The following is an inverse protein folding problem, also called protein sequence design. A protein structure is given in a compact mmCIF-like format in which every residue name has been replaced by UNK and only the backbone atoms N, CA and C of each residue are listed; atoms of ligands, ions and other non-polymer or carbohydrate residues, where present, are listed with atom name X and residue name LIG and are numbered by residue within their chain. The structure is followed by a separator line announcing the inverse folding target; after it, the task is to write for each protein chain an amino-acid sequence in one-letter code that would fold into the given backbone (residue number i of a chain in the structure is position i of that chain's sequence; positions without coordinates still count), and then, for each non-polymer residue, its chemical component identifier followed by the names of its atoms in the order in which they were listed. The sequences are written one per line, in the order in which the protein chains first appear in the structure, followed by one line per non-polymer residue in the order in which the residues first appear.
data_IF_342256046523
#
_entry.id   IF_342256046523
#
_cell.length_a   1.000
_cell.length_b   1.000
_cell.length_c   1.000
_cell.angle_alpha   90.00
_cell.angle_beta   90.00
_cell.angle_gamma   90.00
#
_symmetry.space_group_name_H-M   'P 1'
#
loop_
_entity.id
_entity.type
_entity.pdbx_description
1 polymer ?
#
# COMPACT_ATOMS: atom_id res chain seq x y z
N UNK A 1 3.78 -42.67 -27.01
CA UNK A 1 3.27 -41.52 -28.17
C UNK A 1 4.39 -40.70 -28.47
N UNK A 2 4.77 -40.84 -30.10
CA UNK A 2 5.86 -39.59 -30.37
C UNK A 2 5.43 -38.59 -30.46
N UNK A 3 5.62 -37.64 -29.87
CA UNK A 3 5.53 -36.11 -30.01
C UNK A 3 6.16 -35.56 -30.88
N UNK A 4 5.60 -34.62 -31.68
CA UNK A 4 6.26 -34.10 -32.52
C UNK A 4 7.06 -33.36 -31.94
N UNK A 5 8.25 -33.13 -32.87
CA UNK A 5 9.26 -32.02 -32.70
C UNK A 5 8.85 -30.98 -32.67
N UNK A 6 8.43 -29.82 -32.49
CA UNK A 6 8.23 -28.31 -32.42
C UNK A 6 9.35 -27.94 -32.20
N UNK A 7 9.99 -27.44 -34.18
CA UNK A 7 11.44 -26.47 -33.68
C UNK A 7 10.69 -25.28 -33.68
N UNK A 8 10.36 -25.01 -32.82
CA UNK A 8 10.17 -23.54 -32.07
C UNK A 8 11.45 -22.64 -32.27
N UNK A 9 11.39 -21.76 -32.74
CA UNK A 9 12.49 -20.26 -32.69
C UNK A 9 12.94 -20.20 -31.39
N UNK A 10 12.51 -20.91 -29.97
CA UNK A 10 12.79 -20.74 -28.87
C UNK A 10 13.38 -21.67 -28.23
N UNK A 11 14.24 -22.69 -28.96
CA UNK A 11 14.32 -24.00 -28.73
C UNK A 11 13.56 -24.93 -27.89
N UNK A 12 13.78 -26.65 -28.20
CA UNK A 12 13.40 -27.22 -27.35
C UNK A 12 13.08 -27.50 -26.08
N UNK A 13 12.13 -27.57 -25.34
CA UNK A 13 11.82 -27.27 -23.92
C UNK A 13 12.51 -28.70 -23.42
N UNK A 14 13.82 -28.03 -22.30
CA UNK A 14 14.16 -29.18 -21.52
C UNK A 14 13.78 -29.50 -20.62
N UNK A 15 13.55 -31.05 -20.55
CA UNK A 15 12.82 -31.44 -19.41
C UNK A 15 13.35 -32.72 -18.31
N UNK A 16 13.40 -32.73 -16.93
CA UNK A 16 13.77 -32.98 -16.10
C UNK A 16 13.05 -33.62 -15.36
N UNK A 17 13.09 -35.06 -15.00
CA UNK A 17 12.47 -35.48 -13.82
C UNK A 17 13.05 -35.28 -12.47
N UNK A 18 11.96 -34.73 -11.45
CA UNK A 18 12.72 -34.21 -10.08
C UNK A 18 11.40 -35.23 -9.35
N UNK A 19 12.52 -35.64 -7.74
CA UNK A 19 11.80 -35.72 -6.81
C UNK A 19 11.11 -35.16 -6.29
N UNK A 20 9.76 -34.91 -5.41
CA UNK A 20 9.33 -33.74 -4.73
C UNK A 20 9.62 -34.21 -3.04
N UNK A 21 10.92 -33.60 -2.32
CA UNK A 21 11.36 -33.26 -0.87
C UNK A 21 10.47 -32.61 -0.04
N UNK A 22 9.33 -31.40 -0.29
CA UNK A 22 9.00 -30.92 0.58
C UNK A 22 7.82 -30.23 -0.31
N UNK A 23 6.84 -29.66 0.50
CA UNK A 23 5.57 -28.97 0.08
C UNK A 23 6.01 -27.14 1.12
N UNK A 24 5.65 -26.10 0.22
CA UNK A 24 5.79 -25.39 1.31
C UNK A 24 4.90 -24.45 0.98
N UNK A 25 3.90 -23.04 1.71
CA UNK A 25 3.30 -22.18 1.87
C UNK A 25 3.99 -20.91 1.66
N UNK A 26 3.88 -19.83 0.68
CA UNK A 26 4.16 -18.84 0.99
C UNK A 26 3.03 -17.81 1.59
N UNK A 27 2.13 -18.43 1.19
CA UNK A 27 0.53 -17.44 1.40
C UNK A 27 0.09 -16.75 0.28
N UNK A 28 0.93 -16.27 -0.38
CA UNK A 28 0.21 -15.65 -1.90
C UNK A 28 0.14 -17.09 -2.73
N UNK A 29 -1.17 -16.90 -3.20
CA UNK A 29 -1.81 -17.51 -3.83
C UNK A 29 -1.16 -17.71 -5.58
N UNK A 30 -0.48 -16.79 -6.38
CA UNK A 30 0.05 -16.59 -7.29
C UNK A 30 1.71 -17.25 -7.46
N UNK A 31 2.08 -17.12 -6.20
CA UNK A 31 3.52 -18.28 -5.81
C UNK A 31 3.21 -19.24 -5.54
N UNK A 32 2.27 -19.58 -4.61
CA UNK A 32 1.92 -20.90 -4.36
C UNK A 32 1.04 -22.11 -5.80
N UNK A 33 0.81 -21.25 -6.68
CA UNK A 33 0.51 -21.98 -7.78
C UNK A 33 1.58 -22.28 -8.34
N UNK A 34 2.51 -21.28 -8.78
CA UNK A 34 3.66 -21.71 -9.82
C UNK A 34 5.19 -21.73 -9.12
N UNK A 35 5.36 -21.55 -8.22
CA UNK A 35 7.03 -21.33 -7.80
C UNK A 35 7.10 -22.68 -7.12
N UNK A 36 8.60 -23.09 -7.91
CA UNK A 36 9.06 -24.39 -7.75
C UNK A 36 10.30 -24.11 -7.51
N UNK A 37 11.25 -24.54 -6.11
CA UNK A 37 12.63 -24.40 -6.23
C UNK A 37 12.86 -25.58 -6.21
N UNK A 38 14.31 -25.69 -6.91
CA UNK A 38 15.54 -26.90 -7.29
C UNK A 38 16.81 -26.26 -6.50
N UNK A 39 17.43 -27.07 -6.53
CA UNK A 39 18.73 -26.59 -6.32
C UNK A 39 19.54 -25.98 -7.52
N UNK A 40 20.19 -24.77 -7.54
CA UNK A 40 21.20 -24.51 -8.55
C UNK A 40 21.70 -25.22 -9.18
N UNK A 41 22.51 -26.14 -8.82
CA UNK A 41 23.18 -27.24 -9.93
C UNK A 41 22.64 -27.40 -10.70
N UNK A 42 21.05 -28.04 -9.91
CA UNK A 42 20.01 -29.09 -10.88
C UNK A 42 19.42 -28.17 -11.97
N UNK A 43 19.16 -26.63 -11.43
CA UNK A 43 18.44 -25.42 -12.65
C UNK A 43 19.74 -25.13 -13.85
N UNK A 44 20.81 -25.39 -13.64
CA UNK A 44 21.98 -24.82 -14.58
C UNK A 44 21.92 -25.97 -15.48
N UNK A 45 22.48 -27.69 -14.76
CA UNK A 45 21.80 -28.67 -15.77
C UNK A 45 20.93 -28.47 -16.54
N UNK A 46 19.50 -28.21 -16.09
CA UNK A 46 18.11 -28.39 -16.38
C UNK A 46 18.29 -27.64 -17.98
N UNK A 47 18.59 -25.70 -17.52
CA UNK A 47 18.64 -24.82 -18.29
C UNK A 47 20.31 -25.03 -19.27
N UNK A 48 20.84 -25.68 -18.95
CA UNK A 48 22.43 -25.86 -19.98
C UNK A 48 22.86 -24.60 -19.84
N UNK A 49 23.04 -24.26 -18.72
CA UNK A 49 23.74 -22.30 -18.18
C UNK A 49 25.22 -22.71 -18.05
N UNK A 50 25.69 -23.69 -18.39
CA UNK A 50 26.72 -24.30 -17.57
C UNK A 50 27.21 -23.99 -15.94
N UNK A 51 27.96 -22.78 -15.54
CA UNK A 51 28.23 -21.85 -14.87
C UNK A 51 27.64 -20.77 -14.14
N UNK A 52 26.93 -20.72 -15.49
CA UNK A 52 26.54 -19.38 -15.10
C UNK A 52 25.32 -19.14 -14.38
N UNK A 53 24.97 -17.96 -13.97
CA UNK A 53 23.76 -17.47 -13.05
C UNK A 53 22.49 -16.62 -13.37
N UNK A 54 21.23 -16.62 -13.38
CA UNK A 54 21.01 -15.26 -13.89
C UNK A 54 20.98 -14.04 -13.11
N UNK A 55 21.00 -13.91 -11.63
CA UNK A 55 21.13 -12.96 -10.72
C UNK A 55 22.04 -13.49 -9.41
N UNK A 56 22.13 -12.48 -8.54
CA UNK A 56 22.38 -12.74 -6.91
C UNK A 56 21.58 -12.13 -6.41
N UNK A 57 21.18 -12.60 -5.49
CA UNK A 57 20.47 -12.02 -4.04
C UNK A 57 20.83 -11.88 -2.58
N UNK A 58 20.97 -10.48 -2.79
CA UNK A 58 22.00 -10.09 -0.97
C UNK A 58 20.72 -9.57 -0.24
N UNK A 59 20.49 -10.30 0.61
CA UNK A 59 20.24 -9.98 1.65
C UNK A 59 21.01 -9.02 3.03
N UNK A 60 20.28 -7.65 2.95
CA UNK A 60 21.15 -6.93 4.13
C UNK A 60 20.39 -6.67 5.42
N UNK A 61 21.07 -6.84 6.46
CA UNK A 61 20.56 -6.50 8.03
C UNK A 61 19.85 -5.51 8.43
N UNK A 62 20.25 -4.27 7.62
CA UNK A 62 19.87 -2.97 7.74
C UNK A 62 19.03 -2.54 6.43
N UNK A 63 17.72 -2.39 6.50
CA UNK A 63 16.93 -1.45 5.18
C UNK A 63 17.47 -0.52 4.66
N UNK A 64 17.85 0.67 5.83
CA UNK A 64 18.01 1.80 5.26
C UNK A 64 19.17 1.82 4.72
N UNK A 65 20.20 0.93 4.69
CA UNK A 65 21.47 0.82 3.80
C UNK A 65 21.34 0.42 2.50
N UNK A 66 19.89 0.13 2.12
CA UNK A 66 19.39 -0.56 0.87
C UNK A 66 20.29 0.99 -0.56
N UNK A 67 20.00 2.00 -0.19
CA UNK A 67 20.60 3.40 -1.17
C UNK A 67 21.87 2.90 -1.46
N UNK A 68 22.92 3.32 -0.53
CA UNK A 68 23.75 3.22 -0.14
C UNK A 68 24.92 1.95 -0.92
N UNK A 69 24.62 0.88 -0.73
CA UNK A 69 24.77 -0.86 -1.19
C UNK A 69 24.66 -0.63 -2.62
N UNK A 70 23.34 -0.32 -3.25
CA UNK A 70 22.62 -0.25 -4.56
C UNK A 70 23.99 0.32 -5.35
N UNK A 71 24.42 1.80 -4.75
CA UNK A 71 25.09 2.79 -5.30
C UNK A 71 26.76 2.08 -5.28
N UNK A 72 26.90 1.44 -3.74
CA UNK A 72 28.17 0.91 -4.05
C UNK A 72 28.52 0.01 -4.95
N UNK A 73 27.56 -1.49 -5.37
CA UNK A 73 27.40 -2.34 -5.78
C UNK A 73 27.27 -2.02 -7.14
N UNK A 74 26.83 -1.04 -7.97
CA UNK A 74 26.77 -0.32 -9.41
C UNK A 74 27.64 0.43 -9.98
N UNK A 75 28.79 0.46 -8.91
CA UNK A 75 30.17 1.36 -9.50
C UNK A 75 30.99 0.30 -9.54
N UNK A 76 30.66 -1.16 -8.44
CA UNK A 76 31.41 -2.30 -8.45
C UNK A 76 31.29 -2.80 -9.41
N UNK A 77 30.54 -3.85 -9.66
CA UNK A 77 30.15 -4.27 -10.89
C UNK A 77 30.10 -3.67 -12.26
N UNK A 78 29.48 -2.61 -12.49
CA UNK A 78 29.69 -1.91 -13.78
C UNK A 78 28.05 -2.50 -14.78
N UNK A 79 28.34 -2.02 -16.06
CA UNK A 79 27.69 -2.57 -17.43
C UNK A 79 28.19 -4.26 -17.49
N UNK A 80 27.55 -4.90 -18.17
CA UNK A 80 25.78 -4.83 -18.08
C UNK A 80 25.03 -5.57 -16.94
N UNK A 81 26.10 -5.34 -15.97
CA UNK A 81 24.99 -5.83 -14.21
C UNK A 81 24.45 -4.34 -14.19
N UNK A 82 23.02 -4.99 -13.34
CA UNK A 82 22.65 -3.93 -12.63
C UNK A 82 21.50 -4.18 -11.14
N UNK A 83 22.05 -3.15 -10.03
CA UNK A 83 21.16 -4.01 -8.89
C UNK A 83 19.51 -3.58 -9.13
N UNK A 84 18.69 -4.70 -8.99
CA UNK A 84 17.15 -4.30 -8.56
C UNK A 84 17.34 -4.45 -7.29
N UNK A 85 16.44 -3.59 -6.55
CA UNK A 85 15.81 -3.69 -5.09
C UNK A 85 14.69 -4.19 -4.86
N UNK A 86 14.25 -4.50 -3.35
CA UNK A 86 13.02 -4.94 -3.55
C UNK A 86 12.26 -4.48 -4.09
N UNK A 87 12.25 -2.69 -3.77
CA UNK A 87 11.07 -1.33 -3.41
C UNK A 87 11.23 -1.39 -5.04
N UNK A 88 12.14 -1.42 -6.01
CA UNK A 88 11.97 -1.06 -6.94
C UNK A 88 11.10 -2.48 -8.04
N UNK A 89 11.13 -3.59 -7.23
CA UNK A 89 10.73 -4.88 -7.76
C UNK A 89 9.13 -4.52 -7.62
N UNK A 90 8.74 -4.78 -6.66
CA UNK A 90 7.32 -4.16 -5.39
C UNK A 90 7.00 -2.79 -6.29
N UNK A 91 6.94 -1.81 -7.18
CA UNK A 91 6.81 -0.55 -7.13
C UNK A 91 5.35 -0.26 -7.14
N UNK A 92 4.45 -1.31 -7.79
CA UNK A 92 3.17 -1.61 -7.79
C UNK A 92 2.68 -1.58 -6.03
N UNK A 93 3.04 -2.18 -5.15
CA UNK A 93 2.42 -2.56 -4.02
C UNK A 93 2.96 -0.92 -3.21
N UNK A 94 4.26 -0.15 -3.36
CA UNK A 94 4.29 1.09 -2.64
C UNK A 94 3.55 1.94 -3.64
N UNK A 95 3.43 1.72 -4.74
CA UNK A 95 2.38 3.15 -5.48
C UNK A 95 0.96 2.70 -4.51
N UNK A 96 0.56 1.41 -4.37
CA UNK A 96 -1.00 1.34 -3.97
C UNK A 96 -0.68 1.90 -2.13
N UNK A 97 0.22 1.61 -1.67
CA UNK A 97 0.23 1.64 -0.55
C UNK A 97 0.30 3.99 -0.23
N UNK A 98 0.69 4.24 -1.22
CA UNK A 98 0.77 5.65 -1.13
C UNK A 98 -0.52 6.11 -1.49
N UNK A 99 -1.05 5.91 -2.96
CA UNK A 99 -2.53 5.82 -3.09
C UNK A 99 -3.51 5.81 -1.75
N UNK A 100 -3.49 4.32 -1.07
CA UNK A 100 -4.44 4.30 -0.02
C UNK A 100 -4.08 5.66 1.09
N UNK A 101 -3.08 6.00 1.73
CA UNK A 101 -2.49 7.05 2.32
C UNK A 101 -3.38 8.27 1.51
N UNK A 102 -3.18 8.52 0.67
CA UNK A 102 -3.94 10.08 -0.20
C UNK A 102 -5.06 9.58 -0.28
N UNK A 103 -5.57 8.65 -0.64
CA UNK A 103 -7.27 8.68 -0.85
C UNK A 103 -7.50 8.59 0.41
N UNK A 104 -7.45 8.75 1.36
CA UNK A 104 -8.14 8.63 3.08
C UNK A 104 -8.12 9.71 3.29
N UNK A 105 -6.58 10.92 3.29
CA UNK A 105 -6.42 11.75 3.55
C UNK A 105 -7.55 12.92 2.36
N UNK A 106 -7.97 12.27 1.58
CA UNK A 106 -8.53 13.12 0.52
C UNK A 106 -10.04 12.98 0.68
N UNK A 107 -10.60 11.76 1.78
CA UNK A 107 -11.89 11.72 1.64
C UNK A 107 -12.19 12.40 3.19
N UNK A 108 -11.25 11.89 3.89
CA UNK A 108 -11.30 13.20 5.11
C UNK A 108 -11.31 14.55 5.40
N UNK A 109 -10.64 15.13 4.33
CA UNK A 109 -10.26 16.52 4.10
C UNK A 109 -11.77 17.02 3.27
N UNK A 110 -12.40 16.77 2.24
CA UNK A 110 -13.24 16.90 2.08
C UNK A 110 -14.92 16.55 2.19
N UNK A 111 -15.27 15.44 3.55
CA UNK A 111 -15.75 14.83 4.61
C UNK A 111 -16.13 16.54 5.58
N UNK A 112 -14.32 16.81 5.50
CA UNK A 112 -14.74 17.99 7.12
C UNK A 112 -15.16 19.14 6.58
N UNK A 113 -14.72 19.61 5.10
CA UNK A 113 -14.95 21.26 4.45
C UNK A 113 -16.87 20.43 4.44
N UNK A 114 -17.36 19.77 3.63
CA UNK A 114 -18.80 19.86 3.52
C UNK A 114 -19.38 20.24 4.48
N UNK A 115 -19.21 19.18 5.44
CA UNK A 115 -20.07 19.51 6.70
C UNK A 115 -19.93 20.73 7.49
N UNK A 116 -18.55 21.45 6.98
CA UNK A 116 -18.44 22.51 8.25
C UNK A 116 -19.29 23.68 7.02
N UNK A 117 -19.48 23.67 5.89
CA UNK A 117 -20.16 24.34 4.59
C UNK A 117 -21.80 24.16 5.24
N UNK A 118 -21.86 22.67 5.10
CA UNK A 118 -23.49 22.49 5.83
C UNK A 118 -23.94 22.83 7.33
N UNK A 119 -23.20 22.89 7.96
CA UNK A 119 -23.36 23.62 9.41
C UNK A 119 -23.53 24.98 9.17
N UNK A 120 -22.15 25.36 8.80
CA UNK A 120 -22.46 27.08 8.16
C UNK A 120 -23.77 27.93 8.09
N UNK A 121 -24.57 27.15 6.78
CA UNK A 121 -25.04 27.37 5.77
C UNK A 121 -26.95 27.16 6.85
N UNK A 122 -26.64 25.97 7.53
CA UNK A 122 -28.04 25.73 8.71
C UNK A 122 -28.17 26.79 9.63
N UNK A 123 -27.08 27.36 10.36
CA UNK A 123 -27.03 28.73 11.09
C UNK A 123 -27.65 29.58 10.42
N UNK A 124 -26.97 30.19 9.17
CA UNK A 124 -27.13 30.77 8.69
C UNK A 124 -28.80 31.38 8.20
N UNK A 125 -29.58 30.48 7.53
CA UNK A 125 -30.39 30.00 7.95
C UNK A 125 -31.25 30.48 8.45
N UNK A 126 -31.29 29.58 10.08
CA UNK A 126 -31.44 29.77 10.95
C UNK A 126 -31.67 31.41 11.12
N UNK A 127 -30.80 31.93 11.79
CA UNK A 127 -30.48 33.38 12.19
C UNK A 127 -31.21 34.30 11.42
N UNK A 128 -31.64 33.99 9.43
CA UNK A 128 -32.17 34.93 8.79
C UNK A 128 -33.85 34.51 8.55
N UNK A 129 -34.21 33.62 8.75
CA UNK A 129 -35.03 32.80 8.54
C UNK A 129 -35.73 32.90 9.95
N UNK A 130 -35.30 32.31 11.11
CA UNK A 130 -35.75 32.11 12.66
C UNK A 130 -36.64 30.81 12.68
N UNK A 131 -36.47 29.61 11.63
CA UNK A 131 -37.37 29.01 10.89
C UNK A 131 -37.47 28.00 12.48
N UNK A 132 -37.36 27.86 13.33
CA UNK A 132 -37.93 27.28 14.64
C UNK A 132 -38.24 28.68 15.61
N UNK A 133 -39.47 29.23 15.41
CA UNK A 133 -40.04 30.12 15.87
C UNK A 133 -40.73 29.30 17.30
N UNK A 134 -40.28 29.95 18.53
CA UNK A 134 -41.06 29.50 19.26
C UNK A 134 -42.53 30.02 19.93
N UNK A 135 -43.31 28.91 20.33
CA UNK A 135 -44.71 29.60 20.34
C UNK A 135 -44.61 31.16 21.57
N UNK A 136 -44.65 32.18 21.22
CA UNK A 136 -44.90 33.09 21.94
C UNK A 136 -45.59 33.00 23.61
N UNK A 137 -46.41 31.52 23.55
CA UNK A 137 -47.21 32.03 24.76
C UNK A 137 -46.59 31.23 26.11
N UNK A 138 -45.36 30.45 25.62
CA UNK A 138 -44.90 30.07 26.48
C UNK A 138 -43.37 30.26 26.75
N UNK A 139 -42.63 31.34 25.87
CA UNK A 139 -41.14 31.65 25.77
C UNK A 139 -41.40 33.12 25.17
N UNK A 140 -40.54 33.78 25.98
CA UNK A 140 -40.53 35.34 26.42
C UNK A 140 -39.72 35.97 24.90
N UNK A 141 -38.68 34.73 24.21
CA UNK A 141 -37.96 35.06 23.30
C UNK A 141 -38.07 34.46 21.93
N UNK A 142 -38.99 34.81 20.91
CA UNK A 142 -39.55 34.41 19.45
C UNK A 142 -38.43 34.20 18.70
N UNK A 143 -36.97 33.33 19.05
CA UNK A 143 -35.93 32.89 18.28
C UNK A 143 -35.31 32.71 19.00
N UNK A 144 -34.33 31.55 19.03
CA UNK A 144 -33.06 31.37 19.63
C UNK A 144 -32.13 31.61 18.98
N UNK A 145 -31.09 32.76 19.56
CA UNK A 145 -30.06 33.65 19.22
C UNK A 145 -29.06 32.61 18.77
N UNK A 146 -28.28 32.50 17.24
CA UNK A 146 -27.26 32.13 17.18
C UNK A 146 -26.29 32.71 17.13
N UNK A 147 -25.09 32.57 17.93
CA UNK A 147 -24.66 33.65 18.02
C UNK A 147 -22.91 32.50 17.17
N UNK A 148 -23.22 33.21 16.01
CA UNK A 148 -21.88 32.60 15.14
C UNK A 148 -20.69 33.78 15.19
N UNK A 149 -19.64 32.26 16.10
CA UNK A 149 -18.44 32.51 16.22
C UNK A 149 -17.52 31.85 15.31
N UNK A 150 -17.06 32.32 14.25
CA UNK A 150 -15.95 31.90 13.35
C UNK A 150 -14.86 30.65 14.34
N UNK A 151 -14.59 31.09 15.44
CA UNK A 151 -13.54 30.08 16.13
C UNK A 151 -14.25 29.03 16.43
N UNK A 152 -15.87 29.28 16.83
CA UNK A 152 -15.80 27.86 17.22
C UNK A 152 -16.16 26.50 15.86
N UNK A 153 -16.05 27.51 14.92
CA UNK A 153 -16.45 26.63 13.36
C UNK A 153 -14.93 26.12 13.30
N UNK A 154 -13.82 27.16 13.58
CA UNK A 154 -12.09 26.19 13.61
C UNK A 154 -11.94 25.29 14.17
N UNK A 155 -12.06 25.19 15.57
CA UNK A 155 -12.28 25.15 16.52
C UNK A 155 -12.73 23.46 16.41
N UNK A 156 -14.06 23.54 15.97
CA UNK A 156 -14.64 22.28 15.63
C UNK A 156 -13.91 21.68 14.69
N UNK A 157 -14.01 22.11 13.75
CA UNK A 157 -13.11 21.40 12.65
C UNK A 157 -11.25 21.07 12.72
N UNK A 158 -10.83 21.70 13.36
CA UNK A 158 -9.80 20.86 13.87
C UNK A 158 -9.67 20.19 15.00
N UNK A 159 -10.30 20.33 16.07
CA UNK A 159 -10.85 18.95 16.56
C UNK A 159 -11.31 17.68 16.17
N UNK A 160 -12.32 17.83 14.20
CA UNK A 160 -12.55 16.62 14.21
C UNK A 160 -11.63 16.03 13.27
N UNK A 161 -10.95 17.05 12.38
CA UNK A 161 -9.42 16.61 11.68
C UNK A 161 -8.44 16.00 12.57
N UNK A 162 -8.22 16.26 14.08
CA UNK A 162 -6.83 15.85 14.84
C UNK A 162 -7.34 14.32 15.33
N UNK A 163 -8.87 14.35 15.59
CA UNK A 163 -9.74 13.09 16.27
C UNK A 163 -9.22 11.57 14.71
N UNK A 164 -9.60 12.24 13.50
CA UNK A 164 -9.85 11.60 12.51
C UNK A 164 -8.12 11.28 12.20
N UNK A 165 -6.95 12.00 12.03
CA UNK A 165 -6.30 12.10 11.67
C UNK A 165 -5.17 10.91 12.93
N UNK A 166 -5.41 10.89 14.03
CA UNK A 166 -5.15 10.49 15.04
C UNK A 166 -5.67 8.64 15.02
N UNK A 167 -7.01 8.65 14.78
CA UNK A 167 -7.49 7.37 14.08
C UNK A 167 -6.92 6.55 13.17
N UNK A 168 -6.61 7.24 12.27
CA UNK A 168 -6.05 6.91 11.06
C UNK A 168 -4.55 6.39 11.50
N UNK A 169 -3.52 7.41 12.64
CA UNK A 169 -2.50 7.23 12.50
C UNK A 169 -2.33 5.61 13.22
N UNK A 170 -3.04 5.50 14.43
CA UNK A 170 -3.14 4.55 15.43
C UNK A 170 -2.85 2.98 14.11
N UNK A 171 -3.46 2.49 13.14
CA UNK A 171 -3.63 1.43 12.52
C UNK A 171 -2.63 1.45 11.40
N UNK A 172 -1.95 2.92 11.04
CA UNK A 172 -0.41 3.52 9.90
C UNK A 172 0.30 2.96 10.64
N UNK A 173 0.40 3.23 11.92
CA UNK A 173 2.12 3.16 12.27
C UNK A 173 2.10 1.71 13.11
N UNK A 174 0.74 1.09 12.92
CA UNK A 174 1.25 -0.33 13.50
C UNK A 174 1.38 -1.74 12.12
N UNK A 175 0.58 -1.27 11.13
CA UNK A 175 0.86 -1.33 10.01
C UNK A 175 2.13 -1.38 9.37
N UNK A 176 2.70 0.12 9.76
CA UNK A 176 4.82 0.24 9.38
C UNK A 176 5.46 -0.99 9.84
N UNK A 177 4.93 -1.50 11.24
CA UNK A 177 5.74 -2.12 11.96
C UNK A 177 5.46 -3.48 11.66
N UNK A 178 4.37 -3.84 11.13
CA UNK A 178 4.59 -5.67 10.11
C UNK A 178 5.47 -5.70 9.32
N UNK A 179 6.45 -6.20 9.46
CA UNK A 179 7.27 -6.71 8.44
C UNK A 179 6.70 -7.18 7.24
N UNK A 180 6.61 -6.68 5.97
CA UNK A 180 5.89 -6.59 5.03
C UNK A 180 5.46 -8.07 4.13
N UNK A 181 6.83 -8.98 4.39
CA UNK A 181 6.19 -10.33 4.28
C UNK A 181 5.25 -11.18 5.24
N UNK A 182 5.31 -10.69 6.67
CA UNK A 182 4.26 -11.57 7.52
C UNK A 182 3.14 -11.14 7.04
N UNK A 183 2.62 -10.24 6.88
CA UNK A 183 0.79 -9.54 6.24
C UNK A 183 0.95 -10.74 5.06
N UNK A 184 2.02 -11.08 3.77
CA UNK A 184 2.06 -11.46 2.83
C UNK A 184 1.52 -13.16 3.06
N UNK A 185 2.35 -13.55 3.94
CA UNK A 185 2.00 -14.81 4.60
C UNK A 185 0.43 -15.28 4.99
N UNK A 186 0.17 -14.51 4.59
CA UNK A 186 -1.36 -14.63 5.42
C UNK A 186 -2.85 -14.54 4.64
N UNK A 187 -2.60 -14.02 3.78
CA UNK A 187 -3.23 -13.61 2.82
C UNK A 187 -3.40 -15.02 1.80
#
# INVERSE_FOLDING_TARGET
PKGTTVTSLWGTPKMRRFVVTGIFQVGLYDFDASLVCISLRSAQLLLGSGDEVTGIEAKLDDLYKVGTATKQINKALGYPYYTLTWAQMYRHLFNWMKLEKWGSFIVLSLGTASGCVVGYLLCWIQENFKVISLPADIYIISAVPVNMRPLDFICISAGSLAICFLASLYPANKASSLQPVEAIRYE
#
